data_IF_385728066948
#
_entry.id   IF_385728066948
#
_cell.length_a   1.000
_cell.length_b   1.000
_cell.length_c   1.000
_cell.angle_alpha   90.00
_cell.angle_beta   90.00
_cell.angle_gamma   90.00
#
_symmetry.space_group_name_H-M   'P 1'
#
loop_
_entity.id
_entity.type
_entity.pdbx_description
1 polymer ?
#
# COMPACT_ATOMS: atom_id res chain seq x y z
N UNK A 1 -32.06 -42.56 0.98
CA UNK A 1 -31.96 -43.22 2.20
C UNK A 1 -31.66 -42.29 3.37
N UNK A 2 -32.04 -42.50 4.45
CA UNK A 2 -31.57 -41.90 5.87
C UNK A 2 -29.87 -41.30 5.44
N UNK A 3 -29.04 -42.04 5.55
CA UNK A 3 -27.54 -42.26 4.78
C UNK A 3 -27.10 -41.14 4.06
N UNK A 4 -28.02 -40.95 2.79
CA UNK A 4 -28.34 -39.95 2.07
C UNK A 4 -27.78 -38.66 2.67
N UNK A 5 -28.78 -38.18 3.58
CA UNK A 5 -29.56 -36.89 3.88
C UNK A 5 -28.08 -37.00 4.76
N UNK A 6 -27.88 -37.86 5.84
CA UNK A 6 -26.37 -37.54 6.52
C UNK A 6 -25.42 -37.28 6.10
N UNK A 7 -24.76 -37.63 4.94
CA UNK A 7 -23.82 -37.29 4.13
C UNK A 7 -23.87 -36.01 3.39
N UNK A 8 -24.91 -35.74 3.13
CA UNK A 8 -25.36 -34.57 2.54
C UNK A 8 -25.10 -32.93 3.74
N UNK A 9 -25.53 -33.42 4.60
CA UNK A 9 -25.20 -32.51 5.94
C UNK A 9 -23.90 -32.58 6.46
N UNK A 10 -23.45 -33.53 6.41
CA UNK A 10 -21.92 -33.91 6.55
C UNK A 10 -20.56 -33.12 5.73
N UNK A 11 -21.25 -33.28 4.58
CA UNK A 11 -20.34 -32.27 2.96
C UNK A 11 -20.97 -30.55 3.35
N UNK A 12 -22.11 -30.20 3.37
CA UNK A 12 -22.58 -28.88 3.92
C UNK A 12 -21.95 -28.24 4.94
N UNK A 13 -21.52 -29.29 5.89
CA UNK A 13 -20.79 -28.78 7.30
C UNK A 13 -19.18 -28.84 6.96
N UNK A 14 -18.58 -29.48 5.81
CA UNK A 14 -17.55 -29.21 5.97
C UNK A 14 -17.44 -28.05 4.88
N UNK A 15 -17.81 -27.87 4.17
CA UNK A 15 -18.29 -27.01 3.23
C UNK A 15 -18.49 -25.72 3.87
N UNK A 16 -19.14 -25.43 5.11
CA UNK A 16 -19.40 -24.21 5.91
C UNK A 16 -17.57 -24.36 6.75
N UNK A 17 -17.54 -25.11 7.29
CA UNK A 17 -15.65 -24.92 7.63
C UNK A 17 -14.57 -24.22 7.15
N UNK A 18 -14.93 -24.61 5.75
CA UNK A 18 -13.81 -24.05 4.82
C UNK A 18 -14.22 -22.74 4.18
N UNK A 19 -15.39 -22.54 3.99
CA UNK A 19 -16.09 -21.22 3.99
C UNK A 19 -15.93 -20.04 4.66
N UNK A 20 -15.19 -20.13 6.16
CA UNK A 20 -14.41 -19.37 7.27
C UNK A 20 -13.51 -18.90 6.99
N UNK A 21 -12.59 -20.00 6.61
CA UNK A 21 -11.03 -19.46 6.05
C UNK A 21 -10.80 -18.56 5.10
N UNK A 22 -11.56 -18.24 3.99
CA UNK A 22 -11.52 -17.56 2.88
C UNK A 22 -12.05 -16.32 3.37
N UNK A 23 -11.75 -15.23 4.37
CA UNK A 23 -11.57 -13.72 4.46
C UNK A 23 -11.47 -13.46 3.43
N UNK A 24 -12.30 -12.42 2.41
CA UNK A 24 -11.46 -11.70 1.56
C UNK A 24 -11.03 -10.89 2.31
N UNK A 25 -9.84 -10.43 2.17
CA UNK A 25 -9.09 -9.51 3.05
C UNK A 25 -8.97 -8.33 2.05
N UNK A 26 -9.97 -7.85 1.44
CA UNK A 26 -10.00 -6.91 0.27
C UNK A 26 -11.15 -5.77 1.33
N UNK A 27 -10.58 -5.22 2.25
CA UNK A 27 -11.49 -3.68 2.67
C UNK A 27 -11.00 -3.15 1.14
N UNK A 28 -12.61 -2.92 0.48
CA UNK A 28 -12.80 -2.15 -0.46
C UNK A 28 -12.72 -0.65 -0.02
N UNK A 29 -11.72 0.03 -0.65
CA UNK A 29 -11.58 1.39 0.27
C UNK A 29 -12.75 2.39 -0.47
N UNK A 30 -13.83 2.31 0.03
CA UNK A 30 -14.91 3.20 -0.18
C UNK A 30 -14.86 4.33 -0.13
N UNK A 31 -13.75 5.10 -0.30
CA UNK A 31 -13.41 6.47 -0.07
C UNK A 31 -13.63 6.95 -1.35
N UNK A 32 -15.18 6.67 -2.00
CA UNK A 32 -15.28 7.72 -3.25
C UNK A 32 -16.39 8.36 -2.49
N UNK A 33 -15.79 9.49 -2.26
CA UNK A 33 -16.54 10.60 -2.25
C UNK A 33 -15.82 11.67 -0.90
N UNK A 34 -14.70 12.28 -0.78
CA UNK A 34 -14.27 13.37 0.32
C UNK A 34 -13.12 13.96 -0.69
N UNK A 35 -13.25 14.17 -1.63
CA UNK A 35 -11.98 15.05 -2.46
C UNK A 35 -13.43 16.10 -3.55
N UNK A 36 -14.73 16.52 -2.77
CA UNK A 36 -15.22 17.63 -3.04
C UNK A 36 -14.94 18.79 -2.48
N UNK A 37 -14.18 20.01 -3.07
CA UNK A 37 -13.86 21.33 -2.94
C UNK A 37 -12.53 22.02 -2.70
N UNK A 38 -11.18 21.84 -3.20
CA UNK A 38 -10.61 22.29 -3.71
C UNK A 38 -10.02 22.41 -5.29
N UNK A 39 -10.62 23.33 -6.20
CA UNK A 39 -10.06 24.16 -7.19
C UNK A 39 -8.73 24.40 -7.05
N UNK A 40 -7.63 24.06 -7.73
CA UNK A 40 -6.81 24.44 -7.85
C UNK A 40 -6.14 25.59 -7.65
N UNK A 41 -6.17 26.78 -6.10
CA UNK A 41 -5.11 27.67 -6.44
C UNK A 41 -5.10 27.98 -4.85
N UNK A 42 -4.27 26.54 -3.79
CA UNK A 42 -3.58 27.25 -2.82
C UNK A 42 -2.29 27.86 -2.59
N UNK A 43 -2.32 29.14 -3.29
CA UNK A 43 -0.96 30.08 -3.19
C UNK A 43 0.00 29.83 -2.16
N UNK A 44 1.17 28.65 -3.04
CA UNK A 44 2.49 29.14 -2.00
C UNK A 44 2.88 30.55 -2.40
N UNK A 45 3.29 30.49 -0.77
CA UNK A 45 3.83 32.17 -0.57
C UNK A 45 5.04 32.26 -1.87
N UNK A 46 4.87 33.30 -2.24
CA UNK A 46 6.12 33.59 -2.80
C UNK A 46 7.18 33.87 -2.37
N UNK A 47 8.24 33.19 -1.77
CA UNK A 47 9.16 34.05 -1.00
C UNK A 47 9.77 34.54 -2.67
N UNK A 48 9.55 35.92 -2.05
CA UNK A 48 10.57 36.50 -3.47
C UNK A 48 12.35 36.86 -3.44
N UNK A 49 12.88 35.39 -3.07
CA UNK A 49 14.14 34.93 -3.90
C UNK A 49 14.88 35.15 -4.71
N UNK A 50 15.57 36.35 -5.37
CA UNK A 50 16.74 36.31 -6.54
C UNK A 50 16.78 34.94 -7.37
N UNK A 51 16.17 35.61 -8.35
CA UNK A 51 16.58 34.73 -9.98
C UNK A 51 17.49 33.77 -10.21
N UNK A 52 17.43 32.61 -9.11
CA UNK A 52 18.62 31.53 -9.66
C UNK A 52 17.09 30.27 -10.15
N UNK A 53 16.60 29.70 -11.01
CA UNK A 53 15.75 28.80 -11.16
C UNK A 53 16.02 27.45 -10.77
N UNK A 54 15.16 26.83 -10.27
CA UNK A 54 15.73 25.44 -9.52
C UNK A 54 16.01 25.10 -10.76
N UNK A 55 17.51 24.54 -10.41
CA UNK A 55 18.22 23.64 -11.01
C UNK A 55 17.96 21.89 -10.95
N UNK A 56 17.52 21.75 -12.06
CA UNK A 56 17.04 20.12 -11.94
C UNK A 56 18.40 19.54 -11.84
N UNK A 57 18.74 19.02 -10.53
CA UNK A 57 19.74 17.57 -10.27
C UNK A 57 19.34 16.50 -10.71
N UNK A 58 20.09 15.79 -11.87
CA UNK A 58 19.85 14.38 -12.19
C UNK A 58 21.24 14.02 -11.55
N UNK A 59 20.48 12.38 -10.97
CA UNK A 59 21.04 11.46 -10.15
C UNK A 59 22.52 10.87 -11.17
N UNK A 60 23.71 10.45 -11.21
CA UNK A 60 23.96 10.09 -12.14
C UNK A 60 24.10 8.29 -11.23
N UNK A 61 23.48 8.30 -10.11
CA UNK A 61 23.22 6.77 -9.41
C UNK A 61 21.74 6.41 -9.05
N UNK A 62 21.74 5.19 -9.07
CA UNK A 62 20.17 4.54 -8.86
C UNK A 62 19.87 4.96 -7.82
N UNK A 63 18.57 4.40 -7.85
CA UNK A 63 17.89 5.38 -6.67
C UNK A 63 17.52 4.24 -5.66
N UNK A 64 18.27 4.01 -4.42
CA UNK A 64 18.22 2.78 -3.57
C UNK A 64 16.44 2.89 -3.43
N UNK A 65 15.95 1.56 -3.24
CA UNK A 65 14.45 1.21 -2.93
C UNK A 65 14.40 1.21 -1.04
N UNK A 66 13.20 1.01 -0.91
CA UNK A 66 13.42 1.39 0.72
C UNK A 66 13.26 0.04 1.00
N UNK A 67 12.90 -0.86 0.45
CA UNK A 67 13.42 -2.28 0.79
C UNK A 67 14.86 -3.09 0.83
N UNK A 68 15.50 -2.18 -0.21
CA UNK A 68 16.71 -2.99 -0.74
C UNK A 68 17.77 -2.67 0.63
N UNK A 69 18.88 -3.45 0.21
CA UNK A 69 20.22 -3.21 1.08
C UNK A 69 20.62 -1.74 1.60
N UNK A 70 20.92 -1.58 2.59
CA UNK A 70 21.06 -0.04 3.05
C UNK A 70 22.79 0.09 2.54
N UNK A 71 23.17 0.97 1.48
CA UNK A 71 24.51 1.29 1.41
C UNK A 71 25.53 1.74 2.17
N UNK A 72 25.05 1.71 3.30
CA UNK A 72 25.97 1.74 4.49
C UNK A 72 26.36 0.52 4.89
N UNK A 73 26.48 -0.41 4.11
CA UNK A 73 26.78 -2.05 4.73
C UNK A 73 26.45 -2.86 5.72
N UNK A 74 25.59 -2.00 6.43
CA UNK A 74 24.70 -2.91 7.37
C UNK A 74 24.38 -3.63 7.31
N UNK A 75 23.80 -4.81 6.27
CA UNK A 75 22.88 -5.59 6.00
C UNK A 75 21.75 -5.31 5.90
N UNK A 76 21.39 -4.54 6.52
CA UNK A 76 19.69 -3.81 6.84
C UNK A 76 19.33 -3.66 5.54
N UNK A 77 18.36 -3.48 5.98
CA UNK A 77 16.72 -3.28 4.53
C UNK A 77 17.26 -1.34 5.03
N UNK A 78 17.11 -0.63 3.54
CA UNK A 78 17.28 0.57 3.61
C UNK A 78 16.09 1.12 5.01
N UNK A 79 15.00 1.11 4.33
CA UNK A 79 14.47 1.64 6.05
C UNK A 79 14.35 0.89 7.28
N UNK A 80 15.13 0.26 7.25
CA UNK A 80 15.46 -0.28 9.07
C UNK A 80 16.86 0.48 9.41
N UNK A 81 17.70 1.08 8.32
CA UNK A 81 18.81 1.60 8.79
C UNK A 81 18.37 3.21 8.28
N UNK A 82 18.56 3.81 7.83
CA UNK A 82 18.95 5.15 6.98
C UNK A 82 17.80 5.39 6.51
N UNK A 83 16.51 4.73 5.71
CA UNK A 83 15.17 5.39 5.56
C UNK A 83 14.09 5.46 6.74
N UNK A 84 14.36 6.19 7.37
CA UNK A 84 13.18 6.66 8.13
C UNK A 84 12.31 6.75 7.76
#
# INVERSE_FOLDING_TARGET
>A
TQEQAEALLAKNAREQAERGKSSPTVEIHQSLNAFEGLDGNAGGSRIEGAAAGPHTVRREQPKVGRNDLCPCGSGKKFKACHGR
#
